data_IF_105532164618
#
_entry.id   IF_105532164618
#
_cell.length_a   1.000
_cell.length_b   1.000
_cell.length_c   1.000
_cell.angle_alpha   90.00
_cell.angle_beta   90.00
_cell.angle_gamma   90.00
#
_symmetry.space_group_name_H-M   'P 1'
#
loop_
_entity.id
_entity.type
_entity.pdbx_description
1 polymer ?
#
# COMPACT_ATOMS: atom_id res chain seq x y z
N UNK A 1 22.07 -2.86 -25.64
CA UNK A 1 20.81 -2.35 -24.86
C UNK A 1 20.35 -3.00 -23.37
N UNK A 2 19.93 -2.68 -22.33
CA UNK A 2 19.93 -3.08 -20.94
C UNK A 2 18.49 -4.15 -20.79
N UNK A 3 18.02 -4.85 -20.76
CA UNK A 3 16.84 -5.74 -20.85
C UNK A 3 16.46 -5.52 -19.26
N UNK A 4 15.46 -4.99 -19.35
CA UNK A 4 14.40 -4.53 -18.49
C UNK A 4 13.31 -5.63 -17.90
N UNK A 5 13.74 -6.28 -16.53
CA UNK A 5 13.36 -6.88 -15.74
C UNK A 5 11.78 -6.31 -15.04
N UNK A 6 10.63 -7.13 -15.23
CA UNK A 6 9.01 -6.51 -14.24
C UNK A 6 9.49 -6.69 -12.62
N UNK A 7 9.03 -6.31 -11.75
CA UNK A 7 9.21 -6.28 -10.38
C UNK A 7 8.79 -7.88 -9.86
N UNK A 8 7.31 -8.13 -10.59
CA UNK A 8 7.01 -9.24 -10.60
C UNK A 8 8.01 -10.79 -10.50
N UNK A 9 8.85 -10.40 -11.92
CA UNK A 9 9.30 -11.60 -12.04
C UNK A 9 10.60 -11.50 -11.65
N UNK A 10 11.24 -10.85 -11.18
CA UNK A 10 12.28 -10.43 -10.03
C UNK A 10 12.06 -11.30 -8.65
N UNK A 11 10.72 -10.80 -8.23
CA UNK A 11 10.54 -11.54 -6.88
C UNK A 11 10.07 -12.81 -7.11
N UNK A 12 9.77 -13.23 -8.34
CA UNK A 12 9.56 -15.14 -8.76
C UNK A 12 11.12 -15.40 -8.35
N UNK A 13 11.93 -15.29 -9.57
CA UNK A 13 12.83 -15.86 -9.78
C UNK A 13 14.10 -16.06 -8.69
N UNK A 14 13.87 -14.74 -7.64
CA UNK A 14 14.84 -14.61 -6.31
C UNK A 14 13.75 -15.71 -5.79
N UNK A 15 12.26 -16.17 -5.40
CA UNK A 15 11.77 -16.49 -4.72
C UNK A 15 12.22 -18.04 -4.92
N UNK A 16 12.50 -18.50 -6.11
CA UNK A 16 13.13 -19.63 -6.87
C UNK A 16 14.69 -20.26 -5.86
N UNK A 17 15.20 -19.18 -6.09
CA UNK A 17 16.57 -18.98 -5.62
C UNK A 17 16.83 -19.37 -4.12
N UNK A 18 15.54 -18.70 -3.61
CA UNK A 18 15.28 -19.05 -2.36
C UNK A 18 15.30 -20.39 -1.17
N UNK A 19 14.41 -20.98 -2.22
CA UNK A 19 13.88 -22.38 -2.04
C UNK A 19 15.32 -22.85 -2.32
N UNK A 20 16.31 -22.43 -2.79
CA UNK A 20 17.62 -23.62 -2.90
C UNK A 20 17.06 -25.21 -3.89
N UNK A 21 16.00 -24.90 -4.79
CA UNK A 21 15.80 -25.94 -4.97
C UNK A 21 16.67 -26.29 -6.79
N UNK A 22 17.06 -25.21 -7.29
CA UNK A 22 17.89 -25.25 -8.36
C UNK A 22 19.29 -23.67 -8.16
N UNK A 23 19.87 -24.32 -8.52
CA UNK A 23 21.36 -23.60 -8.29
C UNK A 23 21.37 -22.21 -8.87
N UNK A 24 22.10 -20.91 -8.59
CA UNK A 24 22.21 -19.66 -9.22
C UNK A 24 22.63 -19.76 -11.09
N UNK A 25 23.22 -20.95 -10.90
CA UNK A 25 23.33 -21.10 -12.77
C UNK A 25 22.72 -21.60 -13.20
N UNK A 26 21.68 -22.41 -12.53
CA UNK A 26 20.79 -23.33 -13.68
C UNK A 26 20.03 -22.40 -13.80
N UNK A 27 19.26 -21.40 -12.74
CA UNK A 27 18.39 -20.25 -12.94
C UNK A 27 18.60 -19.26 -13.97
N UNK A 28 20.11 -18.97 -13.94
CA UNK A 28 20.49 -17.68 -14.68
C UNK A 28 20.40 -18.62 -16.10
N UNK A 29 20.83 -19.80 -16.37
CA UNK A 29 20.60 -20.06 -17.62
C UNK A 29 19.09 -20.26 -18.36
N UNK A 30 18.33 -20.63 -17.05
CA UNK A 30 16.53 -20.99 -17.71
C UNK A 30 16.17 -19.33 -18.09
N UNK A 31 16.40 -18.55 -16.95
CA UNK A 31 15.80 -17.79 -17.13
C UNK A 31 16.59 -16.52 -18.37
N UNK A 32 17.50 -16.74 -18.74
CA UNK A 32 18.53 -15.96 -19.70
C UNK A 32 18.67 -14.92 -18.61
N UNK A 33 19.48 -14.96 -17.43
CA UNK A 33 19.58 -13.48 -16.90
C UNK A 33 21.00 -14.47 -15.98
N UNK A 34 22.04 -13.05 -16.47
CA UNK A 34 23.63 -13.03 -16.04
C UNK A 34 23.86 -13.62 -14.29
N UNK A 35 24.33 -14.48 -13.97
CA UNK A 35 24.57 -14.67 -12.62
C UNK A 35 24.60 -13.51 -11.60
N UNK A 36 25.46 -12.31 -12.23
CA UNK A 36 25.63 -11.10 -11.24
C UNK A 36 24.14 -10.49 -10.60
N UNK A 37 23.46 -10.16 -12.02
CA UNK A 37 22.22 -10.01 -11.77
C UNK A 37 21.10 -10.66 -11.00
N UNK A 38 21.53 -12.35 -10.74
CA UNK A 38 20.61 -12.88 -9.58
C UNK A 38 21.06 -12.32 -8.29
N UNK A 39 22.57 -12.50 -7.75
CA UNK A 39 23.19 -12.09 -6.89
C UNK A 39 22.60 -11.01 -6.62
N UNK A 40 22.51 -9.89 -7.06
CA UNK A 40 22.00 -8.61 -6.97
C UNK A 40 20.34 -8.32 -6.14
N UNK A 41 19.58 -9.15 -7.27
CA UNK A 41 18.15 -9.63 -6.79
C UNK A 41 17.98 -9.71 -5.57
N UNK A 42 18.86 -11.23 -5.35
CA UNK A 42 18.69 -11.47 -4.14
C UNK A 42 19.18 -10.83 -2.90
N UNK A 43 19.85 -10.07 -2.97
CA UNK A 43 20.65 -9.21 -1.92
C UNK A 43 19.99 -8.05 -2.18
N UNK A 44 18.96 -7.68 -3.21
CA UNK A 44 17.92 -6.29 -2.85
C UNK A 44 16.56 -6.88 -2.36
N UNK A 45 16.32 -8.02 -2.03
CA UNK A 45 14.97 -8.56 -1.56
C UNK A 45 15.51 -9.18 -0.45
N UNK A 46 16.75 -9.83 0.37
CA UNK A 46 16.60 -9.95 1.74
C UNK A 46 16.98 -8.83 2.45
N UNK A 47 18.06 -7.15 1.83
CA UNK A 47 17.63 -6.26 2.65
C UNK A 47 16.49 -5.33 2.47
N UNK A 48 15.34 -5.98 1.71
CA UNK A 48 13.87 -5.38 1.60
C UNK A 48 13.36 -6.06 2.36
N UNK A 49 13.33 -7.11 2.59
CA UNK A 49 12.48 -8.53 3.62
C UNK A 49 12.46 -8.23 4.75
N UNK A 50 12.95 -7.85 5.62
CA UNK A 50 12.88 -6.80 7.21
C UNK A 50 11.74 -5.72 7.12
N UNK A 51 11.60 -5.03 6.32
CA UNK A 51 11.03 -3.95 6.31
C UNK A 51 9.49 -4.06 5.92
N UNK A 52 9.61 -5.59 5.35
CA UNK A 52 7.95 -6.06 5.18
C UNK A 52 7.22 -5.96 6.89
N UNK A 53 8.34 -6.87 7.42
CA UNK A 53 8.00 -6.95 8.52
C UNK A 53 7.83 -5.90 9.69
N UNK A 54 8.01 -5.16 9.23
CA UNK A 54 8.29 -3.85 10.53
C UNK A 54 6.93 -3.48 10.28
N UNK A 55 6.24 -2.63 11.11
CA UNK A 55 4.82 -1.64 11.14
C UNK A 55 5.90 -0.59 10.36
N UNK A 56 5.48 -0.18 9.49
CA UNK A 56 5.91 0.86 8.68
C UNK A 56 5.47 1.99 9.60
N UNK A 57 6.50 2.77 9.82
CA UNK A 57 6.01 3.92 11.00
C UNK A 57 5.52 5.22 10.19
N UNK A 58 5.35 5.38 8.81
CA UNK A 58 4.78 5.83 7.66
C UNK A 58 3.11 5.99 7.46
N UNK A 59 3.18 4.24 7.22
CA UNK A 59 1.86 3.79 7.57
C UNK A 59 0.96 4.16 8.62
N UNK A 60 1.65 4.05 9.75
CA UNK A 60 0.59 4.48 11.03
C UNK A 60 1.02 6.02 10.70
N UNK A 61 1.38 7.17 10.58
CA UNK A 61 1.08 8.18 10.06
C UNK A 61 0.14 8.65 9.64
N UNK A 62 0.48 8.06 8.51
CA UNK A 62 -1.05 7.75 7.50
C UNK A 62 -2.10 7.81 7.97
N UNK A 63 -2.13 6.78 8.53
CA UNK A 63 -3.51 6.19 8.86
C UNK A 63 -3.93 7.27 9.98
N UNK A 64 -3.18 7.79 10.96
CA UNK A 64 -3.27 8.37 11.82
C UNK A 64 -3.69 10.07 11.49
N UNK A 65 -2.94 10.00 10.35
CA UNK A 65 -3.56 11.53 9.59
C UNK A 65 -5.01 10.97 8.98
N UNK A 66 -5.58 10.24 8.20
CA UNK A 66 -6.45 9.96 7.60
C UNK A 66 -7.59 10.17 8.46
N UNK A 67 -7.52 9.36 10.27
CA UNK A 67 -8.09 9.04 10.89
C UNK A 67 -8.56 10.93 11.31
N UNK A 68 -7.74 11.74 11.49
CA UNK A 68 -7.86 13.26 11.64
C UNK A 68 -8.78 14.06 11.44
N UNK A 69 -8.72 13.78 9.53
CA UNK A 69 -9.51 14.45 8.63
C UNK A 69 -10.99 13.62 8.98
N UNK A 70 -10.79 12.14 8.94
CA UNK A 70 -12.59 11.94 8.79
C UNK A 70 -13.26 12.04 10.38
N UNK A 71 -12.56 13.03 11.07
CA UNK A 71 -12.83 13.31 12.24
C UNK A 71 -13.48 15.24 12.34
N UNK A 72 -12.48 15.34 11.27
CA UNK A 72 -12.99 16.85 11.18
C UNK A 72 -14.63 16.72 9.82
N UNK A 73 -14.05 15.87 9.48
CA UNK A 73 -15.25 15.87 8.02
C UNK A 73 -16.59 15.20 8.80
N UNK A 74 -16.70 14.29 9.64
CA UNK A 74 -17.89 13.83 10.43
C UNK A 74 -18.23 15.28 11.69
N UNK A 75 -17.47 16.26 12.09
CA UNK A 75 -17.17 17.20 13.25
C UNK A 75 -18.36 17.88 11.90
N UNK A 76 -18.07 18.66 10.86
CA UNK A 76 -18.37 19.20 9.94
C UNK A 76 -19.60 18.60 9.39
N UNK A 77 -19.96 17.94 9.07
CA UNK A 77 -21.41 17.54 8.76
C UNK A 77 -22.35 17.19 10.26
N UNK A 78 -21.97 16.94 11.28
CA UNK A 78 -22.78 17.43 12.28
C UNK A 78 -23.06 18.79 12.37
N UNK A 79 -22.62 19.95 12.92
CA UNK A 79 -22.66 21.40 12.38
C UNK A 79 -23.20 21.43 10.91
N UNK A 80 -23.33 21.46 9.92
CA UNK A 80 -23.78 22.01 9.32
C UNK A 80 -25.14 20.88 8.83
N UNK A 81 -25.51 20.01 9.53
CA UNK A 81 -26.59 19.30 9.80
C UNK A 81 -27.66 20.17 10.79
N UNK A 82 -27.46 20.19 12.23
CA UNK A 82 -27.69 21.14 12.80
C UNK A 82 -28.22 22.76 12.52
N UNK A 83 -27.30 23.09 12.14
CA UNK A 83 -27.76 24.37 10.97
C UNK A 83 -28.74 24.21 10.05
N UNK A 84 -28.50 22.97 8.97
CA UNK A 84 -29.93 22.86 8.40
C UNK A 84 -31.28 22.43 8.77
N UNK A 85 -31.00 21.56 10.43
CA UNK A 85 -32.37 21.38 10.86
C UNK A 85 -32.52 22.75 11.33
N UNK A 86 -32.35 23.72 11.73
CA UNK A 86 -32.49 24.76 12.47
C UNK A 86 -32.96 26.26 11.69
N UNK A 87 -32.58 25.49 10.28
CA UNK A 87 -32.74 26.41 9.01
C UNK A 87 -34.64 26.15 7.96
N UNK A 88 -34.30 24.69 7.96
CA UNK A 88 -36.02 24.36 7.83
C UNK A 88 -36.86 24.57 8.71
N UNK A 89 -36.42 24.50 10.14
CA UNK A 89 -37.33 25.00 11.34
C UNK A 89 -37.93 26.48 11.76
N UNK A 90 -36.98 27.33 10.81
CA UNK A 90 -37.50 28.29 11.23
C UNK A 90 -38.30 29.16 9.91
N UNK A 91 -37.46 28.46 8.43
CA UNK A 91 -38.64 28.89 7.42
C UNK A 91 -39.59 28.28 6.92
N UNK A 92 -40.20 27.57 7.96
CA UNK A 92 -41.77 26.76 8.39
C UNK A 92 -41.75 25.44 7.26
N UNK A 93 -40.31 24.85 6.22
CA UNK A 93 -40.27 24.10 5.80
C UNK A 93 -40.10 22.70 6.42
N UNK A 94 -40.66 22.46 7.51
CA UNK A 94 -40.94 21.13 8.14
C UNK A 94 -42.12 20.39 7.90
N UNK A 95 -42.27 18.90 6.97
CA UNK A 95 -43.20 18.21 6.61
C UNK A 95 -44.21 18.43 7.90
N UNK A 96 -45.10 18.58 8.22
CA UNK A 96 -46.39 18.16 9.15
C UNK A 96 -46.02 16.72 9.69
N UNK A 97 -45.95 17.14 11.23
CA UNK A 97 -45.66 15.75 11.40
C UNK A 97 -47.15 14.98 11.32
N UNK A 98 -46.90 13.58 11.45
CA UNK A 98 -48.06 12.38 11.39
C UNK A 98 -47.94 12.12 12.70
#
# INVERSE_FOLDING_TARGET
MRKRYTAAFKAQVVLELLKEEKTLHQLASEHGVHPTQLRDWKKQALDGLPNLFEQSPEAARLAAAQEREREELFAQIGRLTTQLTWLKKKSGLEPPAK
#
